data_IF_984898215041
#
_entry.id   IF_984898215041
#
_cell.length_a   1.000
_cell.length_b   1.000
_cell.length_c   1.000
_cell.angle_alpha   90.00
_cell.angle_beta   90.00
_cell.angle_gamma   90.00
#
_symmetry.space_group_name_H-M   'P 1'
#
loop_
_entity.id
_entity.type
_entity.pdbx_description
1 polymer ?
#
# COMPACT_ATOMS: atom_id res chain seq x y z
N UNK A 1 -17.73 3.01 31.86
CA UNK A 1 -17.77 3.65 30.89
C UNK A 1 -16.68 3.64 29.84
N UNK A 2 -16.79 2.54 28.81
CA UNK A 2 -15.79 2.28 28.37
C UNK A 2 -15.89 3.67 26.77
N UNK A 3 -14.31 3.95 26.50
CA UNK A 3 -14.78 4.42 25.17
C UNK A 3 -13.77 3.94 24.15
N UNK A 4 -14.39 3.98 23.29
CA UNK A 4 -14.02 2.87 21.87
C UNK A 4 -12.68 4.02 21.46
N UNK A 5 -11.83 3.28 21.27
CA UNK A 5 -10.78 3.37 21.22
C UNK A 5 -10.81 3.72 19.56
N UNK A 6 -10.19 5.34 18.73
CA UNK A 6 -10.37 5.01 17.54
C UNK A 6 -8.91 4.91 17.18
N UNK A 7 -8.17 3.96 16.28
CA UNK A 7 -7.02 4.02 15.49
C UNK A 7 -6.59 5.11 14.69
N UNK A 8 -5.22 5.00 15.26
CA UNK A 8 -5.23 6.50 14.09
C UNK A 8 -4.65 5.78 13.01
N UNK A 9 -4.20 6.61 11.75
CA UNK A 9 -4.64 6.36 10.68
C UNK A 9 -2.52 5.67 10.08
N UNK A 10 -1.82 5.40 11.21
CA UNK A 10 -0.71 4.57 11.16
C UNK A 10 -0.80 3.25 11.68
N UNK A 11 -1.80 3.50 12.94
CA UNK A 11 -2.32 1.79 13.02
C UNK A 11 -3.08 0.87 11.94
N UNK A 12 -3.67 1.55 11.59
CA UNK A 12 -4.80 1.65 10.60
C UNK A 12 -3.47 0.96 9.62
N UNK A 13 -2.80 1.13 8.93
CA UNK A 13 -2.03 0.82 8.12
C UNK A 13 -1.23 -0.38 8.18
N UNK A 14 -0.94 -0.12 9.84
CA UNK A 14 -0.26 -1.09 10.23
C UNK A 14 -0.48 -2.10 10.28
N UNK A 15 -2.05 -2.21 10.65
CA UNK A 15 -2.65 -3.58 11.37
C UNK A 15 -2.93 -4.35 9.87
N UNK A 16 -3.19 -3.55 8.46
CA UNK A 16 -3.09 -4.10 6.97
C UNK A 16 -1.69 -4.57 6.52
N UNK A 17 -0.48 -3.95 7.05
CA UNK A 17 0.55 -4.40 6.52
C UNK A 17 0.12 -5.97 7.19
N UNK A 18 0.55 -6.29 8.31
CA UNK A 18 0.44 -7.15 9.24
C UNK A 18 -0.60 -8.36 8.68
N UNK A 19 -1.65 -7.96 8.30
CA UNK A 19 -2.79 -9.17 7.66
C UNK A 19 -2.07 -9.60 6.78
N UNK A 20 -1.54 -8.85 6.19
CA UNK A 20 -1.15 -9.37 4.72
C UNK A 20 -0.08 -10.10 4.43
N UNK A 21 1.07 -9.83 5.59
CA UNK A 21 2.04 -10.79 6.02
C UNK A 21 1.28 -12.35 6.47
N UNK A 22 0.59 -12.21 7.32
CA UNK A 22 -0.06 -13.56 7.94
C UNK A 22 -0.75 -14.48 6.86
N UNK A 23 -1.49 -13.46 6.00
CA UNK A 23 -1.95 -14.51 4.87
C UNK A 23 -1.15 -14.62 3.92
N UNK A 24 0.29 -14.11 3.37
CA UNK A 24 1.01 -14.14 2.43
C UNK A 24 1.52 -15.59 3.59
N UNK A 25 1.97 -15.76 4.87
CA UNK A 25 2.92 -16.81 5.54
C UNK A 25 2.34 -18.44 5.23
N UNK A 26 0.41 -17.82 5.29
CA UNK A 26 -0.40 -18.77 5.29
C UNK A 26 -0.36 -19.71 4.05
N UNK A 27 -0.02 -18.75 2.78
CA UNK A 27 -0.38 -19.36 1.33
C UNK A 27 -1.56 -18.68 0.79
N UNK A 28 -2.10 -17.68 1.40
CA UNK A 28 -3.45 -16.79 1.14
C UNK A 28 -2.76 -15.86 0.23
N UNK A 29 -2.55 -15.91 -0.81
CA UNK A 29 -1.58 -14.76 -1.58
C UNK A 29 -2.55 -13.70 -2.11
N UNK A 30 -3.88 -13.98 -2.36
CA UNK A 30 -5.00 -13.35 -2.75
C UNK A 30 -5.32 -12.02 -1.80
N UNK A 31 -5.71 -12.88 -0.64
CA UNK A 31 -5.89 -11.66 0.52
C UNK A 31 -4.84 -11.07 0.87
N UNK A 32 -3.24 -11.85 0.82
CA UNK A 32 -2.44 -11.00 0.89
C UNK A 32 -2.56 -9.49 0.41
N UNK A 33 -2.53 -9.72 -0.82
CA UNK A 33 -2.36 -8.70 -2.13
C UNK A 33 -3.49 -7.34 -1.58
N UNK A 34 -4.90 -8.76 -1.45
CA UNK A 34 -6.21 -7.27 -1.03
C UNK A 34 -5.52 -6.88 -0.12
N UNK A 35 -4.60 -6.81 0.78
CA UNK A 35 -4.46 -6.53 2.30
C UNK A 35 -2.94 -4.83 1.98
N UNK A 36 -2.58 -5.70 1.42
CA UNK A 36 -1.64 -4.78 1.00
C UNK A 36 -2.11 -3.35 -0.20
N UNK A 37 -3.14 -3.81 -0.80
CA UNK A 37 -3.48 -2.49 -1.37
C UNK A 37 -4.55 -2.21 -0.48
N UNK A 38 -4.96 -2.16 0.54
CA UNK A 38 -5.70 -1.29 1.40
C UNK A 38 -4.23 -0.56 2.12
N UNK A 39 -3.55 -1.40 2.87
CA UNK A 39 -2.42 -0.88 3.56
C UNK A 39 -2.20 0.76 2.32
N UNK A 40 -1.76 0.32 1.08
CA UNK A 40 -0.96 1.43 0.67
C UNK A 40 -1.95 2.48 0.29
N UNK A 41 -3.61 2.23 -0.06
CA UNK A 41 -4.61 3.09 -0.44
C UNK A 41 -4.65 4.35 0.56
N UNK A 42 -4.89 3.17 2.43
CA UNK A 42 -5.16 4.02 3.85
C UNK A 42 -3.80 4.75 3.79
N UNK A 43 -2.45 4.59 3.59
CA UNK A 43 -1.73 5.68 3.75
C UNK A 43 -1.67 6.72 2.96
N UNK A 44 -2.26 6.33 1.54
CA UNK A 44 -2.12 8.11 0.67
C UNK A 44 -3.17 8.70 1.00
N UNK A 45 -4.11 7.91 1.68
CA UNK A 45 -5.06 8.96 1.60
C UNK A 45 -4.86 10.03 3.23
N UNK A 46 -4.48 9.09 4.00
CA UNK A 46 -3.90 9.74 4.97
C UNK A 46 -2.67 10.97 5.02
N UNK A 47 -1.56 10.68 4.29
CA UNK A 47 -0.21 11.27 4.05
C UNK A 47 -0.53 12.41 3.18
N UNK A 48 -1.14 12.16 2.12
CA UNK A 48 -1.47 12.88 0.67
C UNK A 48 -2.70 13.00 0.53
N UNK A 49 -3.75 12.68 1.37
CA UNK A 49 -5.03 13.18 0.81
C UNK A 49 -5.45 12.69 -0.30
N UNK A 50 -5.04 11.72 -0.65
CA UNK A 50 -5.14 10.79 -2.13
C UNK A 50 -6.76 10.10 -1.81
N UNK A 51 -7.98 10.83 -2.55
CA UNK A 51 -9.21 9.45 -1.82
C UNK A 51 -9.06 7.90 -2.11
N UNK A 52 -9.83 7.13 -1.79
CA UNK A 52 -9.70 5.83 -1.85
C UNK A 52 -10.28 5.18 -3.17
N UNK A 53 -11.01 5.98 -3.99
CA UNK A 53 -11.75 5.90 -4.92
C UNK A 53 -10.84 5.06 -6.13
N UNK A 54 -11.13 4.91 -7.13
CA UNK A 54 -11.10 4.11 -7.95
C UNK A 54 -10.25 4.36 -8.87
N UNK A 55 -8.90 4.54 -8.67
CA UNK A 55 -8.21 5.60 -9.62
C UNK A 55 -7.30 4.51 -9.77
N UNK A 56 -6.95 5.44 -11.76
CA UNK A 56 -6.30 4.37 -12.43
C UNK A 56 -4.57 5.23 -11.48
N UNK A 57 -3.68 4.03 -12.30
CA UNK A 57 -2.50 4.03 -11.60
C UNK A 57 -1.75 5.47 -11.94
N UNK A 58 -1.87 6.07 -12.91
CA UNK A 58 -1.22 7.10 -13.41
C UNK A 58 -2.53 8.65 -12.91
N UNK A 59 -3.61 8.79 -12.51
CA UNK A 59 -4.34 9.53 -11.52
C UNK A 59 -3.61 9.33 -10.35
N UNK A 60 -3.61 8.08 -9.83
CA UNK A 60 -2.50 8.35 -8.34
C UNK A 60 -1.80 9.03 -8.24
N UNK A 61 -0.40 9.10 -9.02
CA UNK A 61 0.54 9.44 -9.79
C UNK A 61 0.27 11.07 -9.47
N UNK A 62 -0.42 11.21 -10.61
CA UNK A 62 -0.53 12.86 -10.97
C UNK A 62 -1.15 13.51 -9.23
N UNK A 63 -1.64 12.82 -8.42
CA UNK A 63 -2.39 13.40 -7.58
C UNK A 63 -1.26 13.29 -6.10
N UNK A 64 -0.59 12.15 -7.13
CA UNK A 64 0.85 12.37 -5.64
C UNK A 64 1.75 13.85 -5.72
N UNK A 65 2.19 13.79 -6.77
CA UNK A 65 2.49 14.96 -7.43
C UNK A 65 1.76 16.17 -6.94
N UNK A 66 1.00 16.56 -7.58
CA UNK A 66 -0.22 17.71 -6.98
C UNK A 66 0.65 18.15 -5.47
N UNK A 67 0.18 16.66 -4.72
CA UNK A 67 0.86 17.02 -3.17
C UNK A 67 1.79 18.00 -3.03
N UNK A 68 2.89 18.00 -3.58
CA UNK A 68 3.84 18.24 -3.47
C UNK A 68 5.02 18.01 -3.20
N UNK A 69 5.18 16.72 -3.16
CA UNK A 69 6.27 15.67 -3.58
C UNK A 69 7.11 15.83 -4.36
N UNK A 70 8.11 15.88 -4.36
CA UNK A 70 9.37 16.51 -5.52
C UNK A 70 10.62 15.74 -5.47
N UNK A 71 10.15 14.12 -4.74
CA UNK A 71 11.24 13.22 -4.59
C UNK A 71 10.90 12.08 -6.03
N UNK A 72 11.35 11.95 -6.75
CA UNK A 72 10.87 11.73 -8.19
C UNK A 72 11.33 9.97 -8.23
N UNK A 73 12.49 9.63 -7.31
CA UNK A 73 12.18 8.63 -6.96
C UNK A 73 11.56 7.92 -5.78
N UNK A 74 10.88 8.37 -5.46
CA UNK A 74 9.80 7.70 -4.30
C UNK A 74 8.21 7.87 -5.51
N UNK A 75 8.33 8.80 -6.02
CA UNK A 75 7.44 8.65 -7.40
C UNK A 75 7.35 7.55 -7.96
N UNK A 76 8.69 7.25 -8.52
CA UNK A 76 8.75 5.97 -9.50
C UNK A 76 8.83 4.30 -8.83
N UNK A 77 9.11 4.96 -7.28
CA UNK A 77 9.03 3.27 -6.97
C UNK A 77 6.98 2.83 -6.30
N UNK A 78 6.35 3.92 -6.26
CA UNK A 78 4.87 3.80 -6.02
C UNK A 78 4.93 3.63 -7.37
N UNK A 79 4.72 4.40 -8.18
CA UNK A 79 4.51 3.56 -10.15
C UNK A 79 4.82 2.30 -10.02
N UNK A 80 6.16 1.77 -9.64
CA UNK A 80 6.19 0.20 -9.88
C UNK A 80 5.75 -0.16 -8.98
N UNK A 81 5.28 -0.37 -7.69
CA UNK A 81 4.49 -1.05 -6.98
C UNK A 81 3.13 -1.25 -7.59
N UNK A 82 2.43 0.04 -8.10
CA UNK A 82 0.91 -0.09 -8.55
C UNK A 82 1.00 -1.02 -9.91
N UNK A 83 1.80 -0.49 -10.61
CA UNK A 83 1.82 -1.43 -11.38
C UNK A 83 2.36 -3.16 -11.60
N UNK A 84 2.72 -3.39 -10.47
CA UNK A 84 2.72 -4.97 -10.27
C UNK A 84 2.27 -5.27 -9.37
N UNK A 85 0.73 -4.74 -8.79
CA UNK A 85 -0.18 -4.83 -7.73
C UNK A 85 -1.01 -5.17 -9.32
N UNK A 86 -1.23 -4.19 -10.23
CA UNK A 86 -2.07 -4.44 -11.63
C UNK A 86 -1.75 -5.54 -12.17
N UNK A 87 -0.34 -5.79 -12.18
CA UNK A 87 0.28 -6.85 -12.75
C UNK A 87 -0.17 -8.27 -12.22
N UNK A 88 -0.56 -8.25 -11.11
CA UNK A 88 -0.83 -10.18 -10.52
C UNK A 88 -2.77 -10.19 -10.61
N UNK A 89 -3.38 -8.99 -11.02
CA UNK A 89 -4.50 -9.27 -10.96
C UNK A 89 -4.65 -10.14 -12.14
N UNK A 90 -3.74 -9.82 -13.33
CA UNK A 90 -4.25 -10.55 -14.61
C UNK A 90 -3.37 -11.70 -14.67
N UNK A 91 -1.88 -12.05 -13.77
CA UNK A 91 -1.26 -13.09 -13.80
C UNK A 91 -1.39 -13.60 -12.42
N UNK A 92 -1.94 -14.09 -11.97
CA UNK A 92 -2.27 -14.82 -10.52
C UNK A 92 -1.05 -15.62 -9.86
N UNK A 93 -0.98 -16.29 -11.32
CA UNK A 93 0.19 -17.22 -10.68
C UNK A 93 1.68 -17.05 -10.21
N UNK A 94 1.41 -15.06 -10.55
CA UNK A 94 2.68 -14.34 -9.59
C UNK A 94 2.96 -14.07 -8.30
N UNK A 95 1.53 -14.31 -8.06
CA UNK A 95 1.13 -13.52 -7.09
C UNK A 95 1.99 -14.26 -5.62
N UNK A 96 2.38 -16.20 -5.98
CA UNK A 96 3.08 -16.53 -4.95
C UNK A 96 4.52 -16.24 -4.89
N UNK A 97 4.89 -15.94 -6.27
CA UNK A 97 6.43 -15.45 -6.54
C UNK A 97 6.34 -13.96 -6.19
N UNK A 98 5.63 -13.04 -5.82
CA UNK A 98 5.89 -12.02 -5.72
C UNK A 98 5.25 -10.60 -4.56
N UNK A 99 4.61 -11.63 -4.04
CA UNK A 99 4.06 -11.22 -2.60
C UNK A 99 5.02 -10.69 -1.36
N UNK A 100 5.84 -11.60 -1.52
CA UNK A 100 6.85 -10.93 -0.25
C UNK A 100 7.82 -9.94 -0.86
N UNK A 101 7.78 -10.30 -1.86
CA UNK A 101 9.14 -8.55 -2.26
C UNK A 101 8.16 -7.53 -2.35
N UNK A 102 6.91 -7.87 -2.67
CA UNK A 102 5.53 -6.64 -2.45
C UNK A 102 5.28 -5.99 -1.28
N UNK A 103 5.55 -7.20 -0.77
CA UNK A 103 4.85 -6.30 1.24
C UNK A 103 6.18 -5.36 1.48
N UNK A 104 7.21 -6.05 1.20
CA UNK A 104 8.80 -5.47 1.86
C UNK A 104 8.95 -4.35 1.21
N UNK A 105 8.56 -4.04 0.18
CA UNK A 105 8.50 -2.87 -0.92
C UNK A 105 7.61 -1.89 -0.26
N UNK A 106 6.67 -2.31 -0.22
CA UNK A 106 5.42 -1.15 0.38
C UNK A 106 5.65 -0.98 1.66
N UNK A 107 6.48 -1.99 2.86
CA UNK A 107 6.77 -1.44 4.01
C UNK A 107 7.89 -0.37 3.90
N UNK A 108 8.66 -0.39 3.23
CA UNK A 108 9.74 0.28 2.62
C UNK A 108 9.31 1.70 2.05
N UNK A 109 8.54 1.71 1.34
CA UNK A 109 8.34 3.03 1.51
C UNK A 109 7.21 4.10 1.74
N UNK A 110 6.62 2.90 2.34
CA UNK A 110 5.71 4.07 3.72
C UNK A 110 6.39 4.49 4.74
N UNK A 111 7.54 3.68 4.84
CA UNK A 111 8.37 3.72 6.01
C UNK A 111 9.48 5.16 5.85
N UNK A 112 9.64 5.60 4.66
CA UNK A 112 10.30 6.98 3.87
C UNK A 112 9.57 7.85 4.52
N UNK A 113 8.36 7.86 5.06
CA UNK A 113 7.73 9.16 5.43
C UNK A 113 7.64 9.28 6.66
N UNK A 114 8.20 7.97 7.67
CA UNK A 114 7.94 7.82 8.66
C UNK A 114 9.16 8.69 9.69
N UNK A 115 8.84 9.73 9.47
CA UNK A 115 10.26 10.18 10.13
C UNK A 115 10.19 11.19 11.23
N UNK A 116 10.90 11.31 12.44
CA UNK A 116 10.54 11.77 13.58
C UNK A 116 10.60 13.12 13.48
#
# INVERSE_FOLDING_TARGET
KQQKKVKSPSEVTTDHLQQAKIYGDQGDYENSFIELSFALRTFLFHQFDIPKENFSNEQIIDKLEQSGLSNQALTQQLRQLLNRFEMVLYAPSMKKDQWKLTWEEVCLWIKQFDKA
#
